data_IF_886148527251
#
_entry.id   IF_886148527251
#
_cell.length_a   1.000
_cell.length_b   1.000
_cell.length_c   1.000
_cell.angle_alpha   90.00
_cell.angle_beta   90.00
_cell.angle_gamma   90.00
#
_symmetry.space_group_name_H-M   'P 1'
#
loop_
_entity.id
_entity.type
_entity.pdbx_description
1 polymer ?
2 polymer ?
3 non-polymer ?
4 non-polymer ?
5 non-polymer ?
6 water ?
#
# COMPACT_ATOMS: atom_id res chain seq x y z
N UNK A 1 -15.98 -4.66 0.67
CA UNK A 1 -14.82 -3.73 0.82
C UNK A 1 -14.18 -3.48 -0.54
N UNK A 2 -12.94 -3.02 -0.53
CA UNK A 2 -12.21 -2.70 -1.76
C UNK A 2 -11.99 -3.90 -2.65
N UNK A 3 -11.72 -5.09 -2.18
CA UNK A 3 -11.54 -6.24 -3.07
C UNK A 3 -12.85 -6.57 -3.77
N UNK A 4 -13.96 -6.59 -3.01
CA UNK A 4 -15.23 -6.90 -3.69
C UNK A 4 -15.61 -5.76 -4.59
N UNK A 5 -15.32 -4.49 -4.29
CA UNK A 5 -15.68 -3.42 -5.19
C UNK A 5 -14.82 -3.35 -6.45
N UNK A 6 -13.52 -3.67 -6.28
CA UNK A 6 -12.57 -3.33 -7.34
C UNK A 6 -11.85 -4.50 -7.95
N UNK A 7 -12.03 -5.69 -7.44
CA UNK A 7 -11.44 -6.87 -8.08
C UNK A 7 -12.50 -7.57 -8.91
N UNK A 8 -13.76 -7.22 -8.74
CA UNK A 8 -14.84 -7.76 -9.57
C UNK A 8 -15.19 -6.90 -10.75
N UNK A 9 -14.88 -5.61 -10.69
CA UNK A 9 -14.98 -4.74 -11.86
C UNK A 9 -14.08 -3.53 -11.64
N UNK A 10 -13.63 -2.89 -12.71
CA UNK A 10 -12.55 -1.94 -12.68
C UNK A 10 -12.92 -0.69 -11.91
N UNK A 11 -12.05 -0.29 -11.03
CA UNK A 11 -12.12 0.95 -10.29
C UNK A 11 -11.14 1.93 -10.90
N UNK A 12 -11.59 3.13 -11.28
CA UNK A 12 -10.72 4.17 -11.77
C UNK A 12 -9.95 4.78 -10.60
N UNK A 13 -9.02 5.70 -10.87
CA UNK A 13 -8.31 6.39 -9.81
C UNK A 13 -9.26 7.31 -9.04
N UNK A 14 -10.34 7.74 -9.72
CA UNK A 14 -11.32 8.58 -9.00
C UNK A 14 -12.04 7.76 -7.97
N UNK A 15 -12.41 6.54 -8.26
CA UNK A 15 -13.06 5.64 -7.34
C UNK A 15 -12.08 5.24 -6.23
N UNK A 16 -10.81 4.95 -6.59
CA UNK A 16 -9.86 4.56 -5.56
C UNK A 16 -9.48 5.66 -4.56
N UNK A 17 -9.64 6.93 -4.93
CA UNK A 17 -9.34 8.03 -4.04
C UNK A 17 -10.23 8.00 -2.82
N UNK A 18 -11.40 7.34 -2.95
CA UNK A 18 -12.24 7.13 -1.77
C UNK A 18 -11.53 6.51 -0.60
N UNK A 19 -10.51 5.65 -0.86
CA UNK A 19 -9.82 4.89 0.16
C UNK A 19 -8.62 5.59 0.73
N UNK A 20 -8.24 6.76 0.29
CA UNK A 20 -7.11 7.48 0.86
C UNK A 20 -7.42 7.95 2.28
N UNK A 21 -6.35 8.20 3.05
CA UNK A 21 -6.53 8.68 4.41
C UNK A 21 -6.59 10.21 4.47
N UNK B 1 -6.51 -18.65 -4.03
CA UNK B 1 -6.73 -17.25 -3.68
C UNK B 1 -5.88 -16.30 -4.53
N UNK B 2 -5.25 -16.86 -5.58
CA UNK B 2 -4.25 -16.09 -6.34
C UNK B 2 -4.87 -14.94 -7.17
N UNK B 3 -6.04 -15.01 -7.82
CA UNK B 3 -6.60 -13.88 -8.54
C UNK B 3 -6.75 -12.65 -7.66
N UNK B 4 -7.26 -12.82 -6.48
CA UNK B 4 -7.44 -11.71 -5.55
C UNK B 4 -6.08 -11.15 -5.12
N UNK B 5 -5.12 -12.01 -4.89
CA UNK B 5 -3.78 -11.67 -4.50
C UNK B 5 -3.15 -10.78 -5.54
N UNK B 6 -3.24 -11.17 -6.80
CA UNK B 6 -2.72 -10.37 -7.90
C UNK B 6 -3.47 -9.07 -8.00
N UNK B 7 -4.80 -9.09 -7.92
CA UNK B 7 -5.55 -7.82 -7.96
C UNK B 7 -5.07 -6.88 -6.88
N UNK B 8 -4.91 -7.34 -5.64
CA UNK B 8 -4.50 -6.50 -4.54
C UNK B 8 -3.17 -5.83 -4.76
N UNK B 9 -2.23 -6.54 -5.39
CA UNK B 9 -0.91 -6.02 -5.69
C UNK B 9 -1.01 -4.77 -6.52
N UNK B 10 -1.92 -4.75 -7.47
CA UNK B 10 -2.18 -3.62 -8.34
C UNK B 10 -3.01 -2.60 -7.62
N UNK B 11 -4.00 -2.95 -6.81
CA UNK B 11 -4.75 -1.94 -6.07
C UNK B 11 -3.81 -1.14 -5.23
N UNK B 12 -2.83 -1.74 -4.52
CA UNK B 12 -1.99 -0.94 -3.62
C UNK B 12 -1.15 0.06 -4.42
N UNK B 13 -0.66 -0.32 -5.59
CA UNK B 13 0.11 0.57 -6.44
C UNK B 13 -0.74 1.78 -6.87
N UNK B 14 -2.01 1.50 -7.21
CA UNK B 14 -2.88 2.59 -7.66
C UNK B 14 -3.28 3.51 -6.49
N UNK B 15 -3.52 2.93 -5.33
CA UNK B 15 -3.80 3.71 -4.13
C UNK B 15 -2.59 4.58 -3.82
N UNK B 16 -1.39 3.99 -3.90
CA UNK B 16 -0.16 4.75 -3.69
C UNK B 16 -0.14 5.98 -4.58
N UNK B 17 -0.40 5.82 -5.85
CA UNK B 17 -0.33 6.88 -6.82
C UNK B 17 -1.39 7.95 -6.58
N UNK B 18 -2.65 7.54 -6.46
CA UNK B 18 -3.65 8.63 -6.29
C UNK B 18 -3.60 9.26 -4.92
N UNK B 19 -3.31 8.52 -3.87
CA UNK B 19 -3.38 9.14 -2.55
C UNK B 19 -2.17 10.04 -2.29
N UNK B 20 -1.02 9.80 -2.85
CA UNK B 20 0.09 10.73 -2.61
C UNK B 20 0.45 10.80 -1.14
N UNK B 21 0.68 12.05 -0.67
CA UNK B 21 1.02 12.32 0.72
C UNK B 21 -0.02 11.92 1.73
N UNK B 22 -1.29 11.75 1.36
CA UNK B 22 -2.34 11.32 2.22
C UNK B 22 -2.11 9.91 2.73
N UNK B 23 -1.46 9.10 1.86
CA UNK B 23 -1.30 7.67 2.19
C UNK B 23 -2.69 7.03 2.29
N UNK B 24 -2.70 5.79 2.77
CA UNK B 24 -3.87 4.96 2.85
C UNK B 24 -3.70 3.76 3.74
N UNK B 25 -4.78 3.14 4.18
CA UNK B 25 -4.72 1.91 4.94
C UNK B 25 -5.14 0.81 3.97
N UNK B 26 -4.57 -0.36 4.03
CA UNK B 26 -4.99 -1.56 3.28
C UNK B 26 -5.08 -2.80 4.20
N UNK B 27 -6.32 -3.08 4.68
CA UNK B 27 -6.47 -4.10 5.73
C UNK B 27 -7.87 -4.75 5.72
N UNK B 28 -8.12 -5.53 6.80
CA UNK B 28 -9.47 -6.01 6.98
C UNK B 28 -9.54 -7.51 7.17
N UNK B 29 -10.59 -7.89 7.89
CA UNK B 29 -10.89 -9.28 8.12
C UNK B 29 -12.20 -9.63 7.45
N UNK B 30 -12.05 -10.55 6.48
CA UNK B 30 -13.21 -11.05 5.76
C UNK B 30 -12.84 -12.27 4.91
N UNK C 1 8.69 8.00 10.11
CA UNK C 1 7.86 7.02 9.39
C UNK C 1 8.66 6.22 8.38
N UNK C 2 7.96 5.37 7.66
CA UNK C 2 8.56 4.44 6.71
C UNK C 2 9.34 5.16 5.63
N UNK C 3 8.92 6.31 5.15
CA UNK C 3 9.70 7.00 4.11
C UNK C 3 10.99 7.51 4.69
N UNK C 4 10.94 8.10 5.88
CA UNK C 4 12.15 8.65 6.50
C UNK C 4 13.06 7.52 6.90
N UNK C 5 12.58 6.40 7.34
CA UNK C 5 13.37 5.29 7.82
C UNK C 5 13.91 4.40 6.72
N UNK C 6 13.11 4.15 5.68
CA UNK C 6 13.40 3.17 4.67
C UNK C 6 13.65 3.69 3.26
N UNK C 7 13.66 4.99 3.06
CA UNK C 7 14.10 5.48 1.74
C UNK C 7 15.48 6.09 1.82
N UNK C 8 15.99 6.23 3.03
CA UNK C 8 17.30 6.79 3.30
C UNK C 8 18.29 5.65 3.35
N UNK C 9 17.96 4.61 4.10
CA UNK C 9 18.80 3.42 4.22
C UNK C 9 17.89 2.21 4.08
N UNK C 10 18.38 1.09 3.61
CA UNK C 10 17.54 -0.07 3.39
C UNK C 10 16.96 -0.52 4.75
N UNK C 11 15.70 -0.92 4.67
CA UNK C 11 15.07 -1.62 5.74
C UNK C 11 14.93 -3.11 5.54
N UNK C 12 15.14 -3.88 6.59
CA UNK C 12 14.95 -5.31 6.56
C UNK C 12 13.46 -5.64 6.55
N UNK C 13 13.10 -6.88 6.27
CA UNK C 13 11.69 -7.27 6.34
C UNK C 13 11.13 -7.05 7.74
N UNK C 14 11.99 -7.32 8.74
CA UNK C 14 11.57 -7.17 10.12
C UNK C 14 11.20 -5.72 10.45
N UNK C 15 12.03 -4.80 9.92
CA UNK C 15 11.76 -3.39 10.13
C UNK C 15 10.49 -2.95 9.40
N UNK C 16 10.25 -3.60 8.25
CA UNK C 16 9.02 -3.28 7.50
C UNK C 16 7.78 -3.77 8.22
N UNK C 17 7.86 -4.80 9.08
CA UNK C 17 6.72 -5.29 9.82
C UNK C 17 6.18 -4.26 10.82
N UNK C 18 6.97 -3.23 11.14
CA UNK C 18 6.45 -2.18 12.00
C UNK C 18 5.32 -1.40 11.31
N UNK C 19 5.16 -1.57 10.00
CA UNK C 19 4.13 -0.84 9.26
C UNK C 19 3.02 -1.75 8.82
N UNK C 20 2.93 -2.95 9.39
CA UNK C 20 1.80 -3.83 9.21
C UNK C 20 0.71 -3.46 10.21
N UNK C 21 -0.52 -3.89 9.94
CA UNK C 21 -1.60 -3.70 10.94
C UNK C 21 -1.46 -4.81 11.96
N UNK D 1 11.84 15.10 -5.51
CA UNK D 1 10.83 14.14 -4.99
C UNK D 1 10.72 12.89 -5.86
N UNK D 2 11.32 12.85 -7.05
CA UNK D 2 11.14 11.62 -7.86
C UNK D 2 11.81 10.39 -7.26
N UNK D 3 13.02 10.47 -6.67
CA UNK D 3 13.52 9.26 -6.02
C UNK D 3 12.63 8.83 -4.84
N UNK D 4 12.09 9.79 -4.13
CA UNK D 4 11.22 9.45 -3.01
C UNK D 4 9.93 8.76 -3.48
N UNK D 5 9.39 9.21 -4.61
CA UNK D 5 8.22 8.61 -5.20
C UNK D 5 8.53 7.19 -5.65
N UNK D 6 9.67 6.98 -6.29
CA UNK D 6 10.02 5.59 -6.66
C UNK D 6 10.19 4.70 -5.43
N UNK D 7 10.87 5.21 -4.42
CA UNK D 7 11.01 4.38 -3.20
C UNK D 7 9.65 3.99 -2.65
N UNK D 8 8.75 4.96 -2.47
CA UNK D 8 7.43 4.65 -1.91
C UNK D 8 6.66 3.62 -2.66
N UNK D 9 6.78 3.60 -4.00
CA UNK D 9 6.04 2.65 -4.80
C UNK D 9 6.53 1.26 -4.40
N UNK D 10 7.83 1.04 -4.23
CA UNK D 10 8.36 -0.27 -3.85
C UNK D 10 8.08 -0.55 -2.40
N UNK D 11 8.05 0.45 -1.54
CA UNK D 11 7.67 0.19 -0.16
C UNK D 11 6.28 -0.40 -0.04
N UNK D 12 5.32 0.17 -0.74
CA UNK D 12 3.94 -0.30 -0.60
C UNK D 12 3.82 -1.72 -1.08
N UNK D 13 4.52 -2.11 -2.17
CA UNK D 13 4.44 -3.49 -2.62
C UNK D 13 5.11 -4.40 -1.60
N UNK D 14 6.22 -3.94 -1.02
CA UNK D 14 6.88 -4.77 0.00
C UNK D 14 5.98 -4.95 1.20
N UNK D 15 5.28 -3.91 1.65
CA UNK D 15 4.37 -4.07 2.78
C UNK D 15 3.21 -4.99 2.48
N UNK D 16 2.71 -4.93 1.21
CA UNK D 16 1.67 -5.83 0.80
C UNK D 16 2.11 -7.28 0.99
N UNK D 17 3.32 -7.59 0.55
CA UNK D 17 3.81 -8.96 0.63
C UNK D 17 4.22 -9.36 2.03
N UNK D 18 4.92 -8.51 2.76
CA UNK D 18 5.36 -8.83 4.13
C UNK D 18 4.19 -8.99 5.07
N UNK D 19 3.20 -8.12 5.00
CA UNK D 19 2.14 -8.05 5.99
C UNK D 19 1.10 -9.14 5.79
N UNK D 20 0.93 -9.70 4.61
CA UNK D 20 -0.04 -10.79 4.49
C UNK D 20 -1.46 -10.34 4.80
N UNK D 21 -2.23 -11.26 5.43
CA UNK D 21 -3.63 -10.94 5.69
C UNK D 21 -3.85 -9.79 6.65
N UNK D 22 -2.88 -9.44 7.48
CA UNK D 22 -3.00 -8.31 8.37
C UNK D 22 -3.21 -7.00 7.64
N UNK D 23 -2.59 -6.91 6.46
CA UNK D 23 -2.55 -5.68 5.72
C UNK D 23 -1.63 -4.72 6.48
N UNK D 24 -1.68 -3.47 6.01
CA UNK D 24 -0.71 -2.47 6.42
C UNK D 24 -1.30 -1.08 6.39
N UNK D 25 -0.53 -0.12 6.88
CA UNK D 25 -0.84 1.29 6.82
C UNK D 25 0.35 1.98 6.15
N UNK D 26 0.04 2.84 5.21
CA UNK D 26 1.07 3.61 4.52
C UNK D 26 0.83 5.07 4.75
N UNK D 27 1.71 5.73 5.53
CA UNK D 27 1.57 7.12 5.83
C UNK D 27 2.11 8.03 4.77
N UNK D 28 2.94 7.56 3.83
CA UNK D 28 3.75 8.42 2.97
C UNK D 28 4.60 9.29 3.91
N UNK D 29 5.02 10.47 3.50
CA UNK D 29 5.92 11.28 4.30
C UNK D 29 5.30 11.69 5.63
N UNK D 30 6.15 11.79 6.63
CA UNK D 30 5.67 12.33 7.91
C UNK D 30 6.62 13.45 8.29
X LIG E 1 -8.88 -2.25 -10.10
X LIG E 1 -8.15 -1.10 -10.41
X LIG E 1 -6.77 -1.19 -10.33
X LIG E 1 -6.13 -2.35 -9.96
X LIG E 1 -6.88 -3.48 -9.62
X LIG E 1 -8.28 -3.44 -9.70
X LIG E 1 -5.96 0.06 -10.69
X LIG E 1 -10.26 -2.25 -10.13
X LIG F 1 -0.01 -8.20 -12.12
X LIG G 1 -1.68 -9.62 -12.53
X LIG H 1 13.33 -0.26 1.38
X LIG H 1 13.01 -1.58 1.50
X LIG H 1 12.23 -2.08 0.42
X LIG H 1 11.85 -1.20 -0.56
X LIG H 1 12.16 0.12 -0.66
X LIG H 1 12.94 0.63 0.41
X LIG H 1 11.86 -3.53 0.46
X LIG H 1 14.12 0.23 2.45
X LIG I 1 10.81 1.01 -9.48
X LIG J 1 12.46 2.42 -9.08
X LIG K 1 10.43 -4.51 -4.36
X LIG K 1 9.30 -4.67 -3.54
X LIG K 1 8.71 -5.93 -3.66
X LIG K 1 9.18 -6.94 -4.50
X LIG K 1 10.30 -6.74 -5.30
X LIG K 1 10.89 -5.50 -5.20
X LIG K 1 7.50 -6.31 -2.85
X LIG K 1 11.10 -3.33 -4.33
X LIG L 1 -6.22 -7.65 3.69
X LIG L 1 -6.58 -6.58 2.88
X LIG L 1 -7.84 -6.51 2.30
X LIG L 1 -8.74 -7.55 2.50
X LIG L 1 -8.37 -8.64 3.28
X LIG L 1 -7.11 -8.70 3.89
X LIG L 1 -8.20 -5.29 1.44
X LIG L 1 -4.98 -7.66 4.28
X LIG M 1 7.38 -12.06 6.16
X LIG M 1 7.85 -11.15 7.09
X LIG M 1 9.19 -11.19 7.48
X LIG M 1 10.05 -12.14 6.94
X LIG M 1 9.57 -13.05 6.00
X LIG M 1 8.24 -13.00 5.62
X LIG M 1 9.73 -10.21 8.51
X LIG M 1 6.06 -12.02 5.77
#
# INVERSE_FOLDING_TARGET
GIVEQCCTSICSLYQLENYCN
FVNQHLCGSHLVEALYLVCGERGFFYTDKT
GIVEQCCTSICSLYQLENYCN
FVNQHLCGSHLVEALYLVCGERGFFYTDKT
CRS C1 C2 C3 C4 C5 C6 C7 O1
ZN ZN
CL CL
CRS C1 C2 C3 C4 C5 C6 C7 O1
ZN ZN
CL CL
CRS C1 C2 C3 C4 C5 C6 C7 O1
CRS C1 C2 C3 C4 C5 C6 C7 O1
CRS C1 C2 C3 C4 C5 C6 C7 O1
#
